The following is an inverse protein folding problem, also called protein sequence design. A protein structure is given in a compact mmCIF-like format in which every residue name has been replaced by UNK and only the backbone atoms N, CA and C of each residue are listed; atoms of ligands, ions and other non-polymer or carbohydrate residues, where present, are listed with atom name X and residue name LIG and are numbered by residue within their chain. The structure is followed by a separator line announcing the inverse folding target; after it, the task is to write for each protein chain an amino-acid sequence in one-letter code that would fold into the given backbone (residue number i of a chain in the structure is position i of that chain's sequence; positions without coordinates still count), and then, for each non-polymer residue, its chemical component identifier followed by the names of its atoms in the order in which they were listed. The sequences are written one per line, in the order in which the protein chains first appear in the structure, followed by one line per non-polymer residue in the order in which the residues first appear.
data_IF_995502420427
#
_entry.id   IF_995502420427
#
_cell.length_a   1.000
_cell.length_b   1.000
_cell.length_c   1.000
_cell.angle_alpha   90.00
_cell.angle_beta   90.00
_cell.angle_gamma   90.00
#
_symmetry.space_group_name_H-M   'P 1'
#
loop_
_entity.id
_entity.type
_entity.pdbx_description
1 polymer ?
#
# COMPACT_ATOMS: atom_id res chain seq x y z
N UNK A 1 -4.99 14.40 13.10
CA UNK A 1 -4.95 14.29 11.29
C UNK A 1 -4.63 12.52 11.30
N UNK A 2 -5.45 11.66 11.25
CA UNK A 2 -4.79 10.52 10.82
C UNK A 2 -5.48 9.46 9.39
N UNK A 3 -6.62 9.69 9.67
CA UNK A 3 -7.26 8.69 8.03
C UNK A 3 -7.41 9.31 7.00
N UNK A 4 -7.72 10.27 6.79
CA UNK A 4 -8.15 10.62 5.41
C UNK A 4 -6.82 11.15 5.00
N UNK A 5 -5.87 11.37 5.44
CA UNK A 5 -4.53 11.75 5.08
C UNK A 5 -4.02 10.62 4.82
N UNK A 6 -4.31 9.36 5.53
CA UNK A 6 -3.37 8.14 5.21
C UNK A 6 -4.14 7.34 3.99
N UNK A 7 -5.36 7.71 3.46
CA UNK A 7 -6.31 7.09 2.28
C UNK A 7 -5.79 8.11 0.90
N UNK A 8 -5.69 9.75 1.34
CA UNK A 8 -5.46 9.93 0.46
C UNK A 8 -3.96 9.61 -0.22
N UNK A 9 -3.08 9.70 0.44
CA UNK A 9 -1.35 8.64 0.31
C UNK A 9 -1.26 7.47 -0.35
N UNK A 10 -2.60 6.63 0.09
CA UNK A 10 -2.76 5.32 -0.79
C UNK A 10 -2.88 5.83 -1.89
N UNK A 11 -4.44 6.26 -2.50
CA UNK A 11 -4.45 6.59 -3.61
C UNK A 11 -4.10 7.08 -4.71
N UNK A 12 -2.85 8.04 -3.97
CA UNK A 12 -1.84 8.46 -4.88
C UNK A 12 -0.71 7.24 -5.13
N UNK A 13 -0.32 6.75 -4.01
CA UNK A 13 0.96 6.06 -3.80
C UNK A 13 1.05 4.71 -4.57
N UNK A 14 -0.35 3.99 -4.57
CA UNK A 14 -0.77 2.46 -4.92
C UNK A 14 -0.60 2.20 -6.39
N UNK A 15 -1.02 3.27 -7.47
CA UNK A 15 -0.26 3.27 -8.53
C UNK A 15 0.72 2.99 -9.42
N UNK A 16 1.73 4.15 -8.40
CA UNK A 16 3.14 3.84 -8.77
C UNK A 16 3.73 2.60 -8.23
N UNK A 17 3.46 1.89 -7.06
CA UNK A 17 3.51 0.97 -6.78
C UNK A 17 3.39 -0.56 -7.50
N UNK A 18 2.07 -0.50 -7.60
CA UNK A 18 1.62 -1.72 -8.97
C UNK A 18 1.83 -2.07 -10.56
N UNK A 19 2.60 -0.63 -10.64
CA UNK A 19 3.18 -0.51 -12.01
C UNK A 19 4.68 -1.12 -11.89
N UNK A 20 5.31 -0.75 -10.72
CA UNK A 20 6.86 -0.94 -10.35
C UNK A 20 6.88 -2.86 -11.13
N UNK A 21 7.56 -2.96 -11.77
CA UNK A 21 7.70 -4.39 -12.09
C UNK A 21 9.02 -4.89 -11.42
N UNK A 22 9.45 -4.48 -10.76
CA UNK A 22 10.55 -4.68 -9.75
C UNK A 22 9.66 -5.86 -8.32
N UNK A 23 8.54 -5.00 -8.11
CA UNK A 23 7.70 -5.53 -6.87
C UNK A 23 6.80 -6.54 -7.54
N UNK A 24 6.42 -6.74 -8.32
CA UNK A 24 6.21 -7.84 -9.46
C UNK A 24 5.09 -7.41 -10.66
N UNK A 25 3.90 -8.20 -11.02
CA UNK A 25 3.18 -8.25 -12.02
C UNK A 25 2.21 -7.05 -11.91
N UNK A 26 1.58 -6.19 -10.89
CA UNK A 26 0.50 -5.67 -10.69
C UNK A 26 -0.89 -6.30 -10.39
N UNK A 27 -0.51 -7.99 -10.36
CA UNK A 27 -2.01 -8.80 -10.48
C UNK A 27 -2.13 -8.88 -9.17
N UNK A 28 -1.36 -8.81 -8.11
CA UNK A 28 -1.72 -9.14 -6.87
C UNK A 28 -0.32 -8.51 -5.87
N UNK A 29 -1.11 -8.07 -5.02
CA UNK A 29 -0.58 -7.22 -3.66
C UNK A 29 0.10 -8.04 -2.67
N UNK A 30 1.35 -7.86 -2.85
CA UNK A 30 1.94 -8.63 -1.76
C UNK A 30 2.81 -8.00 -0.58
N UNK A 31 3.27 -8.68 0.49
CA UNK A 31 3.99 -7.99 1.73
C UNK A 31 5.16 -7.09 1.01
N UNK A 32 5.97 -7.57 -0.18
CA UNK A 32 6.58 -6.76 -0.74
C UNK A 32 6.56 -5.43 -1.09
N UNK A 33 5.15 -5.22 -1.87
CA UNK A 33 4.42 -4.43 -1.95
C UNK A 33 4.40 -3.17 -0.89
N UNK A 34 3.39 -3.97 0.22
CA UNK A 34 3.01 -3.22 1.45
C UNK A 34 3.81 -2.59 1.54
N UNK A 35 5.44 -2.91 1.83
CA UNK A 35 6.73 -2.42 2.62
C UNK A 35 6.96 -1.86 1.96
N UNK A 36 7.43 -1.71 0.59
CA UNK A 36 7.36 -0.54 -0.32
C UNK A 36 6.74 1.09 -0.11
N UNK A 37 5.33 0.63 0.01
CA UNK A 37 4.36 1.40 0.12
C UNK A 37 4.01 2.23 1.60
N UNK A 38 4.75 1.64 2.18
CA UNK A 38 5.03 2.06 4.03
C UNK A 38 6.54 3.09 3.91
N UNK A 39 7.73 2.21 3.25
CA UNK A 39 8.58 3.16 2.69
C UNK A 39 8.77 4.38 2.30
N UNK A 40 7.60 4.75 1.06
CA UNK A 40 7.15 5.94 0.21
C UNK A 40 6.31 6.35 1.55
N UNK A 41 5.42 6.46 1.86
CA UNK A 41 4.37 6.96 2.88
C UNK A 41 5.28 7.70 3.92
N UNK A 42 6.12 6.83 4.81
CA UNK A 42 7.50 7.78 5.54
C UNK A 42 7.78 8.41 4.65
N UNK A 43 8.62 8.75 4.14
CA UNK A 43 9.35 9.51 3.35
C UNK A 43 8.77 10.60 2.72
N UNK A 44 7.36 10.13 2.26
CA UNK A 44 6.41 11.76 1.98
C UNK A 44 5.51 12.51 3.15
N UNK A 45 5.81 12.15 4.17
CA UNK A 45 5.31 12.81 5.22
C UNK A 45 6.25 13.08 6.40
N UNK A 46 7.23 12.67 6.63
CA UNK A 46 8.61 12.63 7.26
C UNK A 46 8.01 12.14 9.01
N UNK A 47 6.88 11.11 8.58
CA UNK A 47 6.97 9.99 9.83
C UNK A 47 6.55 9.09 8.93
N UNK A 48 6.37 7.66 10.17
CA UNK A 48 6.13 6.40 10.10
C UNK A 48 4.43 6.15 10.33
N UNK A 49 4.03 5.54 9.62
CA UNK A 49 2.27 4.93 9.85
C UNK A 49 2.48 4.15 10.47
N UNK A 50 1.09 3.54 11.53
CA UNK A 50 1.40 1.62 11.59
C UNK A 50 1.32 1.01 10.24
N UNK A 51 1.90 -0.16 10.20
CA UNK A 51 1.96 -1.26 9.09
C UNK A 51 0.74 -2.07 9.31
N UNK A 52 0.00 -1.58 9.91
CA UNK A 52 -1.23 -3.03 10.27
C UNK A 52 -2.02 -1.78 9.94
N UNK A 53 -2.20 -0.75 10.51
CA UNK A 53 -3.05 0.21 10.22
C UNK A 53 -2.97 0.46 8.33
N UNK A 54 -2.11 0.51 7.91
CA UNK A 54 -1.91 0.47 6.12
C UNK A 54 -1.89 -0.75 5.83
N UNK A 55 -1.51 -2.31 6.06
CA UNK A 55 -2.19 -3.20 5.71
C UNK A 55 -3.83 -2.87 5.27
N UNK A 56 -4.61 -3.30 6.27
CA UNK A 56 -6.26 -3.01 6.80
C UNK A 56 -6.82 -2.10 5.50
N UNK A 57 -5.71 -0.54 5.44
CA UNK A 57 -6.48 0.13 5.20
C UNK A 57 -6.24 0.03 3.45
N UNK A 58 -5.31 -0.26 2.86
CA UNK A 58 -5.22 -0.47 1.30
C UNK A 58 -5.61 -1.80 1.06
N UNK A 59 -6.39 -2.69 1.73
CA UNK A 59 -7.00 -3.81 1.29
C UNK A 59 -8.47 -2.73 0.77
N UNK A 60 -8.72 -2.00 1.57
CA UNK A 60 -9.79 -1.16 0.60
C UNK A 60 -9.74 -0.18 -0.36
N UNK A 61 -8.82 0.34 -0.85
CA UNK A 61 -8.42 0.88 -1.75
C UNK A 61 -7.48 0.29 -3.09
N UNK A 62 -7.83 -1.24 -3.17
CA UNK A 62 -7.28 -2.41 -4.00
C UNK A 62 -8.34 -2.08 -5.16
N UNK A 63 -7.64 -1.82 -6.25
CA UNK A 63 -8.20 -2.31 -7.99
C UNK A 63 -9.14 -3.01 -7.82
N UNK A 64 -10.44 -3.90 -8.14
CA UNK A 64 -10.64 -4.65 -8.04
C UNK A 64 -10.51 -6.07 -9.22
N UNK A 65 -8.83 -5.82 -9.79
CA UNK A 65 -8.48 -6.96 -10.22
C UNK A 65 -7.62 -7.31 -9.87
N UNK A 66 -6.98 -6.55 -8.50
CA UNK A 66 -5.79 -6.73 -7.68
C UNK A 66 -6.31 -7.54 -6.45
N UNK A 67 -5.40 -8.74 -6.76
CA UNK A 67 -5.38 -9.90 -5.72
C UNK A 67 -4.70 -9.36 -4.21
N UNK A 68 -5.17 -9.32 -3.20
CA UNK A 68 -4.54 -9.45 -1.83
C UNK A 68 -4.42 -10.53 -1.61
N UNK A 69 -2.38 -10.69 -1.09
CA UNK A 69 -1.97 -11.64 -1.07
C UNK A 69 -2.33 -12.48 0.52
N UNK A 70 -2.03 -13.69 0.97
CA UNK A 70 -2.22 -14.36 2.26
C UNK A 70 -1.74 -13.67 3.17
N UNK A 71 -0.46 -13.03 2.84
CA UNK A 71 0.51 -12.81 3.82
C UNK A 71 0.33 -11.31 4.28
N UNK A 72 -0.24 -10.86 3.43
CA UNK A 72 -0.67 -8.90 4.07
C UNK A 72 -1.84 -9.31 4.93
N UNK A 73 -3.11 -10.17 4.64
CA UNK A 73 -3.96 -10.06 4.98
C UNK A 73 -3.94 -10.92 6.24
N UNK A 74 -3.16 -11.53 6.26
CA UNK A 74 -2.99 -12.24 8.02
C UNK A 74 -2.76 -11.95 9.43
#
# INVERSE_FOLDING_TARGET
MPVVELDGLIDRLLPQILADRDLGDGRTFTRLHLNHLWALSCLHVGECYDKELLARQVSSHLPPKVLLSREVAA
#
